data_IF_834122826905
#
_entry.id   IF_834122826905
#
_cell.length_a   1.000
_cell.length_b   1.000
_cell.length_c   1.000
_cell.angle_alpha   90.00
_cell.angle_beta   90.00
_cell.angle_gamma   90.00
#
_symmetry.space_group_name_H-M   'P 1'
#
loop_
_entity.id
_entity.type
_entity.pdbx_description
1 polymer ?
#
# COMPACT_ATOMS: atom_id res chain seq x y z
N UNK A 1 -41.20 -32.42 22.36
CA UNK A 1 -41.05 -30.82 21.12
C UNK A 1 -41.20 -29.83 21.25
N UNK A 2 -40.34 -28.67 21.58
CA UNK A 2 -39.22 -29.00 20.72
C UNK A 2 -38.12 -27.56 21.40
N UNK A 3 -37.16 -27.83 22.33
CA UNK A 3 -36.63 -26.65 22.45
C UNK A 3 -34.99 -26.59 21.77
N UNK A 4 -35.41 -26.69 20.25
CA UNK A 4 -33.66 -26.55 19.30
C UNK A 4 -33.95 -25.50 18.18
N UNK A 5 -34.38 -24.53 18.82
CA UNK A 5 -34.70 -23.51 18.09
C UNK A 5 -33.78 -22.27 18.11
N UNK A 6 -33.32 -22.21 19.20
CA UNK A 6 -32.50 -21.12 19.56
C UNK A 6 -31.49 -21.18 19.44
N UNK A 7 -30.30 -21.92 18.48
CA UNK A 7 -29.21 -22.26 18.46
C UNK A 7 -28.12 -21.45 17.14
N UNK A 8 -28.90 -21.03 16.18
CA UNK A 8 -28.78 -20.21 15.16
C UNK A 8 -27.92 -18.95 15.14
N UNK A 9 -28.14 -17.76 16.18
CA UNK A 9 -28.12 -16.63 15.97
C UNK A 9 -26.61 -16.53 16.66
N UNK A 10 -25.51 -17.03 16.61
CA UNK A 10 -24.10 -16.95 16.62
C UNK A 10 -22.80 -17.34 15.75
N UNK A 11 -23.11 -17.23 14.59
CA UNK A 11 -22.19 -16.70 13.75
C UNK A 11 -21.91 -16.20 12.42
N UNK A 12 -22.66 -14.97 12.46
CA UNK A 12 -22.86 -14.02 11.58
C UNK A 12 -21.94 -12.78 12.19
N UNK A 13 -21.12 -13.02 12.80
CA UNK A 13 -20.77 -11.50 12.69
C UNK A 13 -18.99 -10.89 13.41
N UNK A 14 -18.46 -11.93 13.28
CA UNK A 14 -16.84 -12.76 13.70
C UNK A 14 -15.88 -11.83 12.78
N UNK A 15 -16.77 -11.80 11.09
CA UNK A 15 -15.35 -11.68 10.46
C UNK A 15 -15.79 -9.92 9.87
N UNK A 16 -16.31 -9.48 9.82
CA UNK A 16 -16.51 -7.89 9.32
C UNK A 16 -15.61 -6.84 10.09
N UNK A 17 -14.97 -7.07 11.24
CA UNK A 17 -14.38 -5.81 12.04
C UNK A 17 -13.41 -5.74 11.59
N UNK A 18 -12.53 -6.10 11.05
CA UNK A 18 -10.94 -6.22 10.33
C UNK A 18 -10.69 -4.94 9.44
N UNK A 19 -11.84 -4.47 8.51
CA UNK A 19 -11.46 -3.85 7.35
C UNK A 19 -11.91 -2.14 8.10
N UNK A 20 -12.58 -1.83 9.74
CA UNK A 20 -12.18 -0.89 9.52
C UNK A 20 -11.30 0.48 10.23
N UNK A 21 -10.34 -0.94 10.50
CA UNK A 21 -8.86 0.39 10.83
C UNK A 21 -7.66 1.02 10.00
N UNK A 22 -7.52 0.97 9.14
CA UNK A 22 -7.34 1.31 8.44
C UNK A 22 -7.76 3.23 8.83
N UNK A 23 -7.58 3.93 9.53
CA UNK A 23 -7.30 4.95 10.06
C UNK A 23 -6.24 5.31 9.23
N UNK A 24 -5.97 7.07 8.54
CA UNK A 24 -5.25 7.28 7.40
C UNK A 24 -4.36 7.37 8.78
N UNK A 25 -3.55 7.27 8.88
CA UNK A 25 -2.26 7.42 9.77
C UNK A 25 -1.57 8.73 9.51
N UNK A 26 -1.47 9.70 10.53
CA UNK A 26 -1.10 10.94 10.33
C UNK A 26 0.20 10.57 9.63
N UNK A 27 0.63 11.42 8.34
CA UNK A 27 1.19 11.25 7.35
C UNK A 27 2.54 11.43 8.12
N UNK A 28 3.95 10.67 8.43
CA UNK A 28 4.77 11.10 9.45
C UNK A 28 5.74 11.79 8.19
N UNK A 29 6.29 13.11 9.39
CA UNK A 29 7.27 13.26 9.02
C UNK A 29 8.05 12.51 7.62
N UNK A 30 8.37 11.72 7.83
CA UNK A 30 9.39 10.50 7.01
C UNK A 30 8.65 10.21 5.55
N UNK A 31 7.27 9.83 6.06
CA UNK A 31 6.72 9.59 4.66
C UNK A 31 6.42 10.98 3.80
N UNK A 32 6.32 11.63 4.72
CA UNK A 32 6.24 13.36 3.55
C UNK A 32 7.55 13.35 2.69
N UNK A 33 8.51 13.32 3.73
CA UNK A 33 9.78 13.86 2.91
C UNK A 33 10.03 12.54 1.57
N UNK A 34 9.74 11.69 1.93
CA UNK A 34 9.83 9.87 0.78
C UNK A 34 8.82 10.48 -0.33
N UNK A 35 7.55 10.66 -0.06
CA UNK A 35 7.18 11.18 -1.44
C UNK A 35 7.55 12.25 -2.13
N UNK A 36 7.59 13.00 -1.07
CA UNK A 36 8.62 14.61 -2.27
C UNK A 36 10.06 14.07 -2.73
N UNK A 37 11.30 13.07 -2.43
CA UNK A 37 12.08 12.39 -3.26
C UNK A 37 11.20 11.56 -4.11
N UNK A 38 10.17 10.90 -4.28
CA UNK A 38 9.84 10.00 -4.99
C UNK A 38 9.48 10.62 -6.24
N UNK A 39 8.38 11.43 -5.95
CA UNK A 39 7.84 12.87 -6.61
C UNK A 39 9.04 13.58 -8.13
N UNK A 40 9.91 14.34 -7.27
CA UNK A 40 10.89 14.75 -8.01
C UNK A 40 12.19 13.81 -8.69
N UNK A 41 11.96 12.68 -8.48
CA UNK A 41 12.96 11.35 -9.10
C UNK A 41 11.62 10.54 -10.03
N UNK A 42 10.32 10.41 -10.17
CA UNK A 42 9.99 9.82 -10.83
C UNK A 42 9.65 11.03 -11.88
N UNK A 43 9.33 12.45 -11.51
CA UNK A 43 9.37 13.60 -12.65
C UNK A 43 10.33 13.49 -13.92
N UNK A 44 11.92 13.13 -13.06
CA UNK A 44 12.75 13.18 -13.78
C UNK A 44 13.14 12.02 -14.73
N UNK A 45 12.44 11.25 -14.05
CA UNK A 45 12.89 9.50 -14.81
C UNK A 45 11.28 8.59 -14.58
N UNK A 46 10.50 8.87 -15.33
CA UNK A 46 9.05 8.23 -15.08
C UNK A 46 9.05 7.06 -15.34
N UNK A 47 10.61 5.95 -15.59
CA UNK A 47 10.62 4.80 -16.18
C UNK A 47 10.84 4.21 -15.18
N UNK A 48 11.42 4.20 -13.81
CA UNK A 48 12.16 3.96 -12.67
C UNK A 48 10.71 3.57 -11.85
N UNK A 49 10.67 2.36 -11.87
CA UNK A 49 9.98 1.18 -10.99
C UNK A 49 10.10 1.69 -9.79
N UNK A 50 9.59 1.07 -8.71
CA UNK A 50 9.89 0.75 -7.37
C UNK A 50 10.89 0.21 -7.11
N UNK A 51 11.97 -1.10 -7.91
CA UNK A 51 13.30 -1.93 -7.92
C UNK A 51 14.29 -0.50 -7.64
N UNK A 52 13.75 0.52 -8.65
CA UNK A 52 15.06 1.40 -8.80
C UNK A 52 14.64 2.45 -8.08
N UNK A 53 13.62 3.25 -7.57
CA UNK A 53 13.08 3.90 -6.60
C UNK A 53 13.83 3.45 -5.14
N UNK A 54 13.80 2.50 -4.61
CA UNK A 54 14.52 1.99 -3.39
C UNK A 54 16.03 2.44 -3.58
N UNK A 55 16.67 2.38 -4.72
CA UNK A 55 18.13 2.44 -4.25
C UNK A 55 18.57 3.86 -4.24
N UNK A 56 17.28 4.64 -5.37
CA UNK A 56 17.97 6.42 -5.16
C UNK A 56 17.50 6.61 -4.36
N UNK A 57 16.03 6.34 -3.42
CA UNK A 57 15.63 7.39 -2.30
C UNK A 57 16.40 6.18 -0.74
N UNK A 58 17.04 5.30 -0.68
CA UNK A 58 18.11 5.18 0.13
C UNK A 58 19.32 5.94 0.01
N UNK A 59 19.67 5.58 -1.19
CA UNK A 59 20.75 6.79 -1.30
C UNK A 59 20.56 8.42 -0.92
N UNK A 60 19.46 8.90 -0.86
CA UNK A 60 19.33 10.14 -0.93
C UNK A 60 19.06 10.53 0.45
N UNK A 61 18.67 9.61 1.39
CA UNK A 61 17.84 9.52 2.65
C UNK A 61 19.49 9.00 3.75
N UNK A 62 20.36 8.26 3.18
CA UNK A 62 21.08 8.04 3.68
C UNK A 62 21.16 6.38 4.45
N UNK A 63 20.01 5.78 4.28
CA UNK A 63 19.69 4.67 4.96
C UNK A 63 18.14 3.72 4.26
N UNK A 64 18.56 2.43 4.91
CA UNK A 64 17.62 1.77 3.51
C UNK A 64 16.18 1.49 3.83
N UNK A 65 15.61 2.04 2.80
CA UNK A 65 14.51 2.04 2.84
C UNK A 65 13.53 1.24 2.28
N UNK A 66 12.13 -0.03 2.56
CA UNK A 66 11.60 -0.92 2.74
C UNK A 66 11.13 -0.79 1.46
N UNK A 67 11.56 -2.10 0.08
CA UNK A 67 10.60 -1.62 -1.19
C UNK A 67 9.08 -1.86 -0.53
N UNK A 68 8.62 -2.22 0.30
CA UNK A 68 6.99 -2.59 0.72
C UNK A 68 7.01 -0.72 0.81
N UNK A 69 7.29 0.20 1.59
CA UNK A 69 6.91 1.29 1.58
C UNK A 69 7.05 2.12 0.33
N UNK A 70 7.80 2.44 -0.62
CA UNK A 70 7.98 2.71 -1.36
C UNK A 70 7.12 2.34 -2.26
N UNK A 71 6.84 1.07 -2.49
CA UNK A 71 5.59 0.99 -3.08
C UNK A 71 4.04 1.22 -2.78
N UNK A 72 4.21 1.76 -1.75
CA UNK A 72 2.54 1.59 -1.42
C UNK A 72 2.71 3.56 -1.45
N UNK A 73 3.28 4.13 -1.49
CA UNK A 73 4.11 5.38 -1.32
C UNK A 73 3.67 6.03 -3.14
N UNK A 74 4.41 5.18 -3.83
CA UNK A 74 3.84 5.35 -5.35
C UNK A 74 2.47 5.13 -5.63
N UNK A 75 1.94 4.08 -5.20
CA UNK A 75 0.49 3.39 -5.47
C UNK A 75 -0.14 4.51 -4.95
N UNK A 76 0.08 5.27 -3.65
CA UNK A 76 -0.95 6.40 -3.13
C UNK A 76 -0.64 7.56 -3.79
N UNK A 77 0.35 7.80 -4.57
CA UNK A 77 0.59 9.10 -5.61
C UNK A 77 0.02 8.99 -6.84
N UNK A 78 -0.90 7.63 -6.83
CA UNK A 78 -1.16 7.55 -8.12
C UNK A 78 -0.27 7.69 -9.62
N UNK A 79 1.20 7.12 -9.10
CA UNK A 79 2.70 6.79 -9.95
C UNK A 79 1.80 5.51 -10.25
N UNK A 80 1.39 4.90 -11.11
CA UNK A 80 1.69 3.78 -11.47
C UNK A 80 2.99 3.36 -11.75
N UNK A 81 3.74 2.19 -11.32
CA UNK A 81 4.73 1.73 -11.93
C UNK A 81 4.17 1.03 -13.01
N UNK A 82 4.82 1.73 -14.35
CA UNK A 82 4.49 1.11 -15.51
C UNK A 82 4.11 -0.40 -15.64
N UNK A 83 3.42 -1.37 -15.30
CA UNK A 83 3.58 -2.66 -15.00
C UNK A 83 1.90 -2.75 -16.09
N UNK A 84 1.27 -2.80 -17.04
CA UNK A 84 0.50 -3.16 -17.69
C UNK A 84 -0.12 -4.07 -17.27
N UNK A 85 -1.88 -4.46 -16.39
CA UNK A 85 -2.07 -5.56 -15.88
C UNK A 85 -2.19 -6.40 -17.49
N UNK A 86 -0.92 -7.39 -17.42
CA UNK A 86 -1.27 -8.45 -18.71
C UNK A 86 -3.08 -8.92 -17.78
N UNK A 87 -4.14 -8.69 -18.24
CA UNK A 87 -5.14 -9.42 -18.42
C UNK A 87 -4.93 -10.76 -19.26
N UNK A 88 -4.25 -11.78 -19.44
CA UNK A 88 -4.32 -12.74 -19.58
C UNK A 88 -5.99 -13.66 -19.70
N UNK A 89 -6.34 -12.89 -20.54
CA UNK A 89 -7.95 -13.44 -21.16
C UNK A 89 -7.41 -14.86 -21.42
N UNK A 90 -7.73 -16.04 -20.65
CA UNK A 90 -7.80 -17.49 -21.81
C UNK A 90 -8.97 -17.79 -21.21
#
# INVERSE_FOLDING_TARGET
MSQIQQRQQRHTEEHATIYAHQKPKAANEDELMLCRLIDEEYTRHPFYGTRRMVVIVSKAVGCQVNRKRIRRLMRQMGLPGMTPSTSTLK
#
